data_IF_158157041832
#
_entry.id   IF_158157041832
#
_cell.length_a   1.000
_cell.length_b   1.000
_cell.length_c   1.000
_cell.angle_alpha   90.00
_cell.angle_beta   90.00
_cell.angle_gamma   90.00
#
_symmetry.space_group_name_H-M   'P 1'
#
loop_
_entity.id
_entity.type
_entity.pdbx_description
1 polymer ?
#
# COMPACT_ATOMS: atom_id res chain seq x y z
N UNK A 1 9.21 29.02 7.40
CA UNK A 1 9.92 27.79 8.12
C UNK A 1 9.46 26.63 6.56
N UNK A 2 10.60 26.05 6.54
CA UNK A 2 10.33 24.97 5.06
C UNK A 2 9.97 23.65 5.64
N UNK A 3 8.61 23.28 5.16
CA UNK A 3 7.98 22.06 5.86
C UNK A 3 8.86 21.09 4.61
N UNK A 4 9.92 20.57 4.69
CA UNK A 4 10.31 19.48 4.28
C UNK A 4 9.28 17.92 4.71
N UNK A 5 8.51 18.09 4.36
CA UNK A 5 7.56 16.97 4.31
C UNK A 5 7.98 16.46 2.96
N UNK A 6 9.08 15.33 3.15
CA UNK A 6 9.49 14.81 2.35
C UNK A 6 8.31 13.60 1.79
N UNK A 7 6.83 13.93 1.56
CA UNK A 7 5.74 13.04 1.78
C UNK A 7 5.50 12.46 0.22
N UNK A 8 6.22 10.57 0.37
CA UNK A 8 5.82 10.17 -0.62
C UNK A 8 4.59 10.15 -0.67
N UNK A 9 4.23 10.87 -1.82
CA UNK A 9 2.84 11.35 -1.70
C UNK A 9 1.71 10.30 -1.65
N UNK A 10 0.75 10.08 -0.94
CA UNK A 10 -0.26 9.54 -0.41
C UNK A 10 -0.97 9.40 -1.99
N UNK A 11 -1.39 8.32 -3.02
CA UNK A 11 -2.55 8.02 -3.59
C UNK A 11 -3.23 6.84 -3.65
N UNK A 12 -4.24 7.29 -4.60
CA UNK A 12 -5.10 6.56 -4.62
C UNK A 12 -5.05 5.65 -5.57
N UNK A 13 -5.43 4.14 -5.24
CA UNK A 13 -5.29 3.03 -6.60
C UNK A 13 -7.34 2.52 -6.48
N UNK A 14 -7.57 2.07 -7.54
CA UNK A 14 -8.82 1.59 -8.02
C UNK A 14 -8.68 0.13 -7.90
N UNK A 15 -8.60 -1.03 -6.72
CA UNK A 15 -8.28 -2.43 -7.14
C UNK A 15 -9.47 -3.13 -6.79
N UNK A 16 -9.66 -4.28 -7.34
CA UNK A 16 -11.07 -5.38 -6.90
C UNK A 16 -10.73 -6.10 -6.19
N UNK A 17 -11.14 -5.91 -4.72
CA UNK A 17 -10.98 -6.73 -3.72
C UNK A 17 -12.16 -7.58 -3.33
N UNK A 18 -12.26 -8.57 -3.44
CA UNK A 18 -13.84 -9.55 -3.00
C UNK A 18 -14.34 -9.45 -4.38
N UNK A 19 -14.00 -9.49 -5.37
CA UNK A 19 -15.00 -9.44 -6.68
C UNK A 19 -15.89 -7.61 -6.87
N UNK A 20 -15.19 -6.82 -6.13
CA UNK A 20 -15.74 -5.21 -5.96
C UNK A 20 -14.36 -4.61 -6.37
N UNK A 21 -14.60 -3.46 -7.31
CA UNK A 21 -13.71 -2.51 -7.07
C UNK A 21 -13.77 -1.53 -6.17
N UNK A 22 -12.75 -1.34 -5.30
CA UNK A 22 -12.36 -0.65 -4.56
C UNK A 22 -11.61 0.53 -4.56
N UNK A 23 -12.02 1.94 -4.01
CA UNK A 23 -10.67 2.82 -4.47
C UNK A 23 -10.25 2.58 -2.95
N UNK A 24 -8.65 2.26 -2.52
CA UNK A 24 -8.04 2.40 -1.50
C UNK A 24 -6.94 3.97 -2.01
N UNK A 25 -6.90 4.07 -0.30
CA UNK A 25 -5.32 5.28 -0.67
C UNK A 25 -4.22 4.40 0.10
N UNK A 26 -3.21 4.85 -0.50
CA UNK A 26 -1.97 4.13 -0.32
C UNK A 26 -1.39 4.92 0.13
N UNK A 27 -0.23 5.04 1.36
CA UNK A 27 0.40 5.79 1.89
C UNK A 27 1.67 4.70 2.01
N UNK A 28 2.88 5.46 1.04
CA UNK A 28 4.28 4.78 1.14
C UNK A 28 4.81 5.44 2.06
N UNK A 29 5.56 4.09 3.31
CA UNK A 29 5.99 5.05 4.57
C UNK A 29 7.71 4.30 4.60
N UNK A 30 8.11 4.69 5.53
CA UNK A 30 9.58 3.97 5.30
C UNK A 30 9.83 3.49 6.87
N UNK A 31 10.05 2.59 7.45
CA UNK A 31 10.41 1.87 8.83
C UNK A 31 11.78 2.63 8.74
N UNK A 32 12.49 2.80 10.06
CA UNK A 32 13.58 3.65 10.56
C UNK A 32 15.10 2.39 10.11
N UNK A 33 14.43 1.26 9.70
CA UNK A 33 15.22 0.43 9.03
C UNK A 33 15.59 0.61 7.57
N UNK A 34 14.85 1.35 7.10
CA UNK A 34 14.98 1.74 5.51
C UNK A 34 13.96 0.81 4.60
N UNK A 35 13.36 0.17 5.38
CA UNK A 35 12.21 -0.68 4.30
C UNK A 35 11.16 -0.04 4.51
N UNK A 36 10.87 0.03 2.89
CA UNK A 36 9.79 0.45 2.61
C UNK A 36 8.35 -0.29 2.82
N UNK A 37 7.36 -0.02 3.46
CA UNK A 37 6.24 -0.51 3.32
C UNK A 37 5.24 0.80 2.94
N UNK A 38 4.04 0.18 2.72
CA UNK A 38 2.74 0.72 2.08
C UNK A 38 1.32 0.57 2.53
N UNK A 39 0.59 1.84 3.52
CA UNK A 39 -0.26 1.80 3.98
C UNK A 39 -1.54 1.99 3.14
N UNK A 40 -2.68 0.78 3.45
CA UNK A 40 -3.57 0.94 2.56
C UNK A 40 -4.63 0.96 3.21
N UNK A 41 -5.61 2.37 3.01
CA UNK A 41 -6.98 2.24 3.82
C UNK A 41 -7.82 2.71 3.25
N UNK A 42 -9.14 2.63 3.26
CA UNK A 42 -10.23 2.64 2.40
C UNK A 42 -11.19 3.55 3.48
N UNK A 43 -11.67 4.70 2.87
CA UNK A 43 -12.36 4.71 3.83
C UNK A 43 -12.05 6.14 4.88
N UNK A 44 -10.84 6.22 4.84
CA UNK A 44 -10.28 6.54 5.82
C UNK A 44 -10.03 5.96 7.08
N UNK A 45 -10.71 4.23 7.02
CA UNK A 45 -9.91 3.35 8.40
C UNK A 45 -8.93 2.37 7.22
N UNK A 46 -7.77 2.40 8.50
CA UNK A 46 -6.48 0.99 8.25
C UNK A 46 -6.91 0.02 7.46
N UNK A 47 -6.72 -0.24 6.13
CA UNK A 47 -7.49 -1.70 5.71
C UNK A 47 -6.60 -2.52 5.84
N UNK A 48 -5.04 -1.87 5.15
CA UNK A 48 -4.13 -3.59 5.61
C UNK A 48 -2.81 -3.12 5.38
N UNK A 49 -1.86 -3.07 5.57
CA UNK A 49 -0.25 -2.83 5.10
C UNK A 49 0.20 -4.01 4.71
N UNK A 50 1.13 -3.52 3.58
CA UNK A 50 1.93 -4.07 2.81
C UNK A 50 2.90 -3.84 2.62
N UNK A 51 3.86 -5.12 2.24
CA UNK A 51 5.71 -4.55 2.11
C UNK A 51 5.89 -4.97 0.99
N UNK A 52 7.09 -4.97 -0.03
CA UNK A 52 7.61 -5.40 -1.31
C UNK A 52 8.95 -6.31 -0.28
N UNK A 53 8.77 -7.80 -0.28
CA UNK A 53 9.70 -8.72 0.37
C UNK A 53 11.14 -8.74 -0.97
N UNK A 54 12.53 -9.07 -0.27
CA UNK A 54 13.54 -9.11 -1.20
C UNK A 54 13.41 -9.96 -2.38
N UNK A 55 12.91 -11.03 -2.10
CA UNK A 55 12.09 -11.65 -3.51
C UNK A 55 11.48 -11.16 -4.50
N UNK A 56 10.53 -9.58 -4.12
CA UNK A 56 9.93 -8.89 -5.10
C UNK A 56 8.93 -9.42 -4.90
N UNK A 57 8.42 -9.85 -3.90
CA UNK A 57 6.93 -11.04 -3.46
C UNK A 57 6.15 -9.31 -2.35
N UNK A 58 5.05 -9.23 -2.73
CA UNK A 58 4.05 -8.60 -2.14
C UNK A 58 3.70 -9.49 -0.63
N UNK A 59 4.17 -8.53 -0.03
CA UNK A 59 3.50 -9.46 1.40
C UNK A 59 2.63 -8.93 3.03
N UNK A 60 1.71 -9.13 3.49
CA UNK A 60 0.67 -8.46 4.42
C UNK A 60 1.76 -8.55 5.73
N UNK A 61 1.93 -7.26 5.97
CA UNK A 61 2.36 -7.26 7.73
C UNK A 61 0.79 -6.74 8.60
N UNK A 62 -0.02 -6.20 8.11
CA UNK A 62 -1.35 -6.26 8.84
C UNK A 62 -2.65 -6.18 8.22
N UNK A 63 -3.51 -6.63 8.90
CA UNK A 63 -5.10 -7.08 8.47
C UNK A 63 -5.59 -8.63 7.86
N UNK A 64 -6.39 -8.69 6.97
CA UNK A 64 -7.02 -9.87 7.07
C UNK A 64 -7.42 -9.57 5.16
N UNK A 65 -6.67 -9.55 4.71
CA UNK A 65 -6.23 -9.65 2.81
C UNK A 65 -6.17 -10.75 2.29
N UNK A 66 -6.71 -11.17 1.15
CA UNK A 66 -5.93 -12.78 0.67
C UNK A 66 -4.74 -12.42 -0.55
N UNK A 67 -3.65 -13.18 0.00
CA UNK A 67 -2.99 -13.13 -1.27
C UNK A 67 -2.92 -12.88 -2.30
N UNK A 68 -4.14 -13.08 -3.16
CA UNK A 68 -4.45 -12.40 -4.35
C UNK A 68 -4.80 -11.01 -4.41
N UNK A 69 -5.53 -10.82 -3.21
CA UNK A 69 -5.88 -9.25 -3.06
C UNK A 69 -4.21 -8.41 -2.57
N UNK A 70 -3.81 -8.12 -1.83
CA UNK A 70 -2.05 -8.07 -1.73
C UNK A 70 -1.42 -7.70 -3.17
N UNK A 71 -1.42 -9.10 -3.82
CA UNK A 71 -0.78 -9.01 -4.93
C UNK A 71 -1.05 -7.97 -6.21
N UNK A 72 -2.48 -8.20 -6.21
CA UNK A 72 -3.26 -6.94 -7.16
C UNK A 72 -3.05 -5.46 -6.35
N UNK A 73 -2.99 -5.14 -5.57
CA UNK A 73 -2.55 -3.84 -4.47
C UNK A 73 -0.81 -3.76 -4.94
N UNK A 74 -0.47 -4.81 -4.57
CA UNK A 74 1.22 -4.12 -5.01
C UNK A 74 1.63 -4.12 -6.55
N UNK A 75 0.59 -5.00 -7.07
CA UNK A 75 1.06 -4.58 -8.66
C UNK A 75 0.72 -3.08 -8.97
N UNK A 76 -0.73 -2.69 -8.68
CA UNK A 76 -1.46 -1.44 -8.91
C UNK A 76 -0.19 -0.59 -8.48
N UNK A 77 0.26 -0.54 -7.19
CA UNK A 77 1.30 0.58 -6.63
C UNK A 77 2.60 0.48 -7.60
N UNK A 78 3.18 -0.06 -8.27
CA UNK A 78 4.47 -0.52 -9.02
C UNK A 78 3.38 0.32 -9.94
N UNK A 79 2.40 -0.34 -10.44
CA UNK A 79 2.17 0.81 -11.76
C UNK A 79 2.28 2.15 -12.03
N UNK A 80 2.04 2.64 -10.83
CA UNK A 80 1.21 4.12 -10.39
C UNK A 80 2.82 5.08 -10.09
N UNK A 81 3.86 4.01 -9.71
CA UNK A 81 5.87 4.34 -9.47
C UNK A 81 6.10 5.07 -10.52
#
# INVERSE_FOLDING_TARGET
>A
MADLELHNPEFEITVELNGANQTIQVQPDETSDGVEYFICKSKGEQLTQIRRDEDGKWEQLWGDLSQEDIDSIGHKIENKS
#
